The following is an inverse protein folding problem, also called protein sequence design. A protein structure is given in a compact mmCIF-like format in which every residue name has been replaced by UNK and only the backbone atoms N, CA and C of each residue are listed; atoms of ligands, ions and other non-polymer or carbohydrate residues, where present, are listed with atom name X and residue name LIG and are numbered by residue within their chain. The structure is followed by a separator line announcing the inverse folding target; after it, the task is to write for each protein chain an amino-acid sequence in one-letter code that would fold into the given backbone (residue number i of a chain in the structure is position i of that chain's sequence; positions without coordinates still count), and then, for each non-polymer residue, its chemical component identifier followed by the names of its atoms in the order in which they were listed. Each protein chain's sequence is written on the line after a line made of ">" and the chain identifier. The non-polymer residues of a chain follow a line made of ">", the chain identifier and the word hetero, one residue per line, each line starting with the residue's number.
data_IF_545338426311
#
_entry.id   IF_545338426311
#
_cell.length_a   1.000
_cell.length_b   1.000
_cell.length_c   1.000
_cell.angle_alpha   90.00
_cell.angle_beta   90.00
_cell.angle_gamma   90.00
#
_symmetry.space_group_name_H-M   'P 1'
#
loop_
_entity.id
_entity.type
_entity.pdbx_description
1 polymer ?
#
# COMPACT_ATOMS: atom_id res chain seq x y z
N UNK A 1 -24.22 30.14 15.73
CA UNK A 1 -22.71 29.41 15.30
C UNK A 1 -23.30 28.21 15.68
N UNK A 2 -24.22 27.63 16.03
CA UNK A 2 -24.52 26.36 15.59
C UNK A 2 -24.71 25.46 14.55
N UNK A 3 -25.63 26.11 13.57
CA UNK A 3 -25.95 26.42 12.23
C UNK A 3 -24.83 26.10 11.30
N UNK A 4 -23.77 26.32 11.69
CA UNK A 4 -22.87 25.82 10.74
C UNK A 4 -22.07 25.14 10.70
N UNK A 5 -21.52 24.65 12.51
CA UNK A 5 -21.02 23.46 12.83
C UNK A 5 -21.93 22.28 12.34
N UNK A 6 -23.63 22.25 12.33
CA UNK A 6 -23.93 20.90 12.10
C UNK A 6 -23.92 20.81 10.28
N UNK A 7 -23.96 21.69 9.80
CA UNK A 7 -23.90 21.50 8.17
C UNK A 7 -22.57 21.45 7.71
N UNK A 8 -21.68 21.81 8.66
CA UNK A 8 -19.99 20.97 8.30
C UNK A 8 -19.90 19.23 8.65
N UNK A 9 -20.58 19.29 9.72
CA UNK A 9 -20.65 17.60 10.36
C UNK A 9 -21.28 16.91 9.47
N UNK A 10 -22.54 17.02 8.80
CA UNK A 10 -23.27 16.19 7.87
C UNK A 10 -22.43 16.28 6.34
N UNK A 11 -21.60 17.56 6.05
CA UNK A 11 -20.62 17.12 4.96
C UNK A 11 -19.79 16.35 5.04
N UNK A 12 -19.05 16.52 6.19
CA UNK A 12 -17.94 15.73 6.94
C UNK A 12 -18.25 13.97 6.70
N UNK A 13 -19.76 13.66 7.44
CA UNK A 13 -20.42 12.31 7.33
C UNK A 13 -20.32 11.78 6.08
N UNK A 14 -21.00 12.88 4.74
CA UNK A 14 -21.05 12.36 3.17
C UNK A 14 -19.76 12.54 2.87
N UNK A 15 -18.82 13.26 2.81
CA UNK A 15 -17.71 12.43 2.66
C UNK A 15 -17.20 10.85 2.98
N UNK A 16 -17.48 10.94 4.08
CA UNK A 16 -16.71 9.84 4.93
C UNK A 16 -17.81 8.23 4.01
N UNK A 17 -18.80 8.92 3.63
CA UNK A 17 -19.28 8.00 2.93
C UNK A 17 -19.10 7.35 1.83
N UNK A 18 -19.22 8.57 0.82
CA UNK A 18 -18.47 8.51 -0.37
C UNK A 18 -17.18 7.80 -0.53
N UNK A 19 -16.20 7.96 0.48
CA UNK A 19 -14.59 7.44 0.27
C UNK A 19 -15.01 6.29 1.00
N UNK A 20 -15.73 5.57 1.88
CA UNK A 20 -16.17 4.14 2.42
C UNK A 20 -16.55 3.27 0.75
N UNK A 21 -17.61 3.82 0.21
CA UNK A 21 -18.13 3.48 -0.66
C UNK A 21 -17.04 3.08 -2.10
N UNK A 22 -16.38 4.53 -2.47
CA UNK A 22 -15.10 4.16 -2.92
C UNK A 22 -14.08 3.06 -2.56
N UNK A 23 -14.03 3.32 -1.55
CA UNK A 23 -13.02 1.94 -1.11
C UNK A 23 -13.91 0.46 -1.07
N UNK A 24 -14.39 0.32 -0.91
CA UNK A 24 -15.28 -1.10 -1.55
C UNK A 24 -15.58 -1.25 -2.85
N UNK A 25 -15.89 -0.61 -3.25
CA UNK A 25 -15.49 -0.91 -5.13
C UNK A 25 -14.16 -1.05 -5.64
N UNK A 26 -12.92 -0.16 -4.75
CA UNK A 26 -11.35 -0.77 -4.79
C UNK A 26 -11.27 -1.75 -4.46
N UNK A 27 -11.75 -2.25 -3.35
CA UNK A 27 -11.28 -3.65 -2.74
C UNK A 27 -11.72 -4.97 -3.19
N UNK A 28 -13.31 -4.55 -4.04
CA UNK A 28 -13.65 -5.94 -4.71
C UNK A 28 -13.20 -5.61 -6.01
N UNK A 29 -12.69 -4.93 -7.09
CA UNK A 29 -11.67 -4.56 -7.60
C UNK A 29 -10.32 -5.07 -7.38
N UNK A 30 -9.85 -5.31 -6.66
CA UNK A 30 -8.97 -5.67 -6.20
C UNK A 30 -8.97 -7.33 -6.10
N UNK A 31 -9.92 -7.41 -5.50
CA UNK A 31 -10.01 -8.83 -5.21
C UNK A 31 -10.49 -9.97 -6.20
N UNK A 32 -11.40 -9.05 -7.33
CA UNK A 32 -10.76 -9.45 -9.10
C UNK A 32 -9.84 -9.97 -9.17
N UNK A 33 -9.13 -9.19 -9.48
CA UNK A 33 -7.33 -8.94 -9.78
C UNK A 33 -6.44 -10.23 -9.07
N UNK A 34 -6.72 -10.16 -7.85
CA UNK A 34 -5.60 -11.06 -6.95
C UNK A 34 -6.38 -12.29 -7.05
N UNK A 35 -7.36 -12.68 -7.62
CA UNK A 35 -8.43 -14.44 -8.17
C UNK A 35 -7.53 -14.47 -9.01
N UNK A 36 -7.35 -13.23 -10.32
CA UNK A 36 -6.82 -13.82 -11.59
C UNK A 36 -5.20 -14.12 -11.42
N UNK A 37 -4.79 -13.50 -11.05
CA UNK A 37 -2.79 -13.79 -10.10
C UNK A 37 -3.07 -15.11 -9.78
N UNK A 38 -3.49 -15.54 -9.17
CA UNK A 38 -3.70 -16.39 -7.73
C UNK A 38 -3.97 -17.53 -8.30
N UNK A 39 -5.10 -17.58 -9.57
CA UNK A 39 -5.63 -18.95 -9.95
C UNK A 39 -4.48 -19.09 -11.21
N UNK A 40 -3.97 -17.79 -12.07
CA UNK A 40 -2.84 -18.26 -12.92
C UNK A 40 -1.42 -18.71 -12.27
N UNK A 41 -1.41 -18.44 -11.38
CA UNK A 41 0.15 -19.00 -10.22
C UNK A 41 -0.19 -20.48 -10.33
N UNK A 42 -1.42 -20.54 -9.20
CA UNK A 42 -1.89 -22.23 -9.10
C UNK A 42 -1.88 -23.12 -10.50
N UNK A 43 -2.29 -22.80 -11.69
CA UNK A 43 -2.29 -23.51 -12.96
C UNK A 43 -1.00 -23.69 -13.24
N UNK A 44 0.18 -22.69 -13.12
CA UNK A 44 1.59 -22.72 -13.58
C UNK A 44 2.09 -23.89 -12.82
N UNK A 45 1.73 -23.89 -11.61
CA UNK A 45 2.58 -25.17 -10.52
C UNK A 45 1.89 -26.45 -10.83
N UNK A 46 1.02 -26.44 -11.43
CA UNK A 46 -0.43 -28.08 -10.92
C UNK A 46 -0.60 -28.01 -9.68
N UNK A 47 -1.41 -26.73 -9.16
CA UNK A 47 -1.74 -26.78 -8.12
C UNK A 47 -3.44 -26.10 -8.27
N UNK A 48 -4.10 -26.41 -6.87
CA UNK A 48 -5.23 -25.30 -6.76
C UNK A 48 -5.01 -24.69 -5.44
N UNK A 49 -5.72 -23.50 -6.04
CA UNK A 49 -5.90 -22.48 -4.50
C UNK A 49 -6.88 -22.53 -3.87
N UNK A 50 -7.27 -22.32 -2.17
CA UNK A 50 -8.81 -22.04 -1.62
C UNK A 50 -8.86 -20.89 -1.52
N UNK A 51 -10.35 -20.25 -2.03
CA UNK A 51 -10.75 -19.56 -2.12
C UNK A 51 -10.79 -18.32 -0.69
N UNK A 52 -10.28 -19.14 0.28
CA UNK A 52 -10.38 -18.28 1.89
C UNK A 52 -8.98 -18.20 1.69
N UNK A 53 -7.89 -18.37 1.20
CA UNK A 53 -6.46 -17.89 0.50
C UNK A 53 -6.51 -17.14 -0.30
N UNK A 54 -7.16 -16.93 -1.32
CA UNK A 54 -7.22 -15.70 -2.15
C UNK A 54 -7.95 -14.66 -1.57
N UNK A 55 -9.28 -15.05 -0.50
CA UNK A 55 -9.04 -13.78 0.14
C UNK A 55 -8.57 -13.01 0.84
N UNK A 56 -7.58 -13.99 2.21
CA UNK A 56 -6.94 -13.29 2.59
C UNK A 56 -5.84 -12.68 2.05
N UNK A 57 -5.09 -13.39 0.62
CA UNK A 57 -4.09 -12.55 0.15
C UNK A 57 -5.21 -11.14 -0.85
N UNK A 58 -5.73 -11.10 -1.48
CA UNK A 58 -6.43 -9.91 -1.44
C UNK A 58 -6.46 -8.89 -0.17
N UNK A 59 -6.95 -9.34 0.99
CA UNK A 59 -6.99 -8.44 2.30
C UNK A 59 -5.48 -7.80 2.78
N UNK A 60 -4.91 -8.79 2.64
CA UNK A 60 -3.42 -8.45 2.94
C UNK A 60 -2.98 -7.33 1.84
N UNK A 61 -3.00 -7.66 0.75
CA UNK A 61 -2.59 -6.91 -0.54
C UNK A 61 -3.31 -5.45 -0.82
N UNK A 62 -4.42 -5.40 0.03
CA UNK A 62 -5.03 -4.03 -0.07
C UNK A 62 -4.21 -3.74 1.05
N UNK A 63 -4.37 -4.15 2.07
CA UNK A 63 -3.75 -3.65 3.35
C UNK A 63 -2.29 -2.97 3.13
N UNK A 64 -1.16 -3.60 2.55
CA UNK A 64 -0.05 -3.18 2.12
C UNK A 64 -0.29 -2.36 1.52
N UNK A 65 -1.11 -1.79 -0.04
CA UNK A 65 -1.03 -1.17 -0.67
C UNK A 65 -1.12 0.92 0.13
N UNK A 66 -2.08 0.56 0.93
CA UNK A 66 -2.33 1.73 1.73
C UNK A 66 -1.22 1.69 2.34
N UNK A 67 0.12 0.99 3.35
CA UNK A 67 0.98 1.41 4.01
C UNK A 67 2.54 1.93 2.62
N UNK A 68 2.10 1.24 1.67
CA UNK A 68 3.05 1.74 0.51
C UNK A 68 2.86 3.04 0.22
N UNK A 69 1.44 2.92 -0.27
CA UNK A 69 1.06 4.57 -0.80
C UNK A 69 1.72 5.81 0.72
N UNK A 70 1.87 5.47 1.84
CA UNK A 70 2.37 6.03 2.72
C UNK A 70 3.87 6.26 2.53
N UNK A 71 4.48 5.52 2.47
CA UNK A 71 6.29 5.26 2.37
C UNK A 71 6.35 5.93 1.36
N UNK A 72 5.52 5.82 0.01
CA UNK A 72 6.24 6.62 -0.99
C UNK A 72 5.97 8.40 -0.95
N UNK A 73 4.84 8.76 -0.20
CA UNK A 73 4.72 9.90 0.01
C UNK A 73 5.86 10.57 0.81
N UNK A 74 6.01 9.89 2.08
CA UNK A 74 7.47 9.78 2.96
C UNK A 74 8.55 10.15 1.94
N UNK A 75 9.07 9.07 1.27
CA UNK A 75 10.10 9.19 0.15
C UNK A 75 9.88 10.17 -1.22
N UNK A 76 9.03 10.76 -1.19
CA UNK A 76 9.03 11.96 -1.67
C UNK A 76 9.58 12.80 -1.14
N UNK A 77 8.83 13.29 0.01
CA UNK A 77 8.85 14.52 0.90
C UNK A 77 10.31 14.27 1.41
N UNK A 78 11.14 13.10 1.64
CA UNK A 78 12.04 13.30 2.28
C UNK A 78 13.19 14.16 1.43
N UNK A 79 13.05 13.90 -0.30
CA UNK A 79 13.62 14.48 -1.30
C UNK A 79 12.99 16.14 -1.58
N UNK A 80 11.76 16.32 -0.64
CA UNK A 80 11.24 17.96 -0.62
C UNK A 80 10.74 17.95 -2.17
N UNK A 81 9.79 16.85 -2.59
CA UNK A 81 9.25 16.42 -3.92
C UNK A 81 7.45 16.36 -3.15
N UNK A 82 6.87 16.74 -4.30
CA UNK A 82 5.35 16.75 -3.77
C UNK A 82 4.67 15.58 -4.77
N UNK A 83 5.41 14.90 -5.85
CA UNK A 83 5.37 14.08 -6.60
C UNK A 83 6.42 13.10 -6.82
N UNK A 84 5.38 11.76 -6.76
CA UNK A 84 6.43 10.26 -6.43
C UNK A 84 6.97 9.76 -7.47
N UNK A 85 8.16 9.82 -7.36
CA UNK A 85 8.96 9.33 -9.14
C UNK A 85 9.58 7.57 -8.64
N UNK A 86 10.14 7.81 -9.58
CA UNK A 86 10.78 5.63 -9.89
C UNK A 86 11.80 5.57 -8.60
N UNK A 87 12.19 6.80 -8.30
CA UNK A 87 13.20 6.79 -7.03
C UNK A 87 12.79 6.05 -5.73
N UNK A 88 11.56 6.67 -5.34
CA UNK A 88 10.48 6.45 -4.08
C UNK A 88 10.03 4.87 -4.59
N UNK A 89 9.54 4.51 -5.87
CA UNK A 89 8.91 3.15 -6.04
C UNK A 89 10.51 2.18 -5.54
N UNK A 90 11.63 2.41 -6.12
CA UNK A 90 13.06 1.47 -5.82
C UNK A 90 12.89 1.80 -4.56
N UNK A 91 12.95 2.52 -3.63
CA UNK A 91 13.54 3.17 -1.89
C UNK A 91 12.03 1.86 -1.67
N UNK A 92 11.08 1.66 -1.93
CA UNK A 92 10.16 0.83 -1.32
C UNK A 92 10.13 -0.60 -1.56
N UNK A 93 10.97 -0.99 -2.26
CA UNK A 93 10.80 -2.47 -2.95
C UNK A 93 12.07 -3.14 -1.55
N UNK A 94 12.17 -4.15 -1.69
CA UNK A 94 12.82 -5.27 -0.81
C UNK A 94 14.48 -5.16 -1.66
N UNK A 95 15.51 -4.35 -0.76
CA UNK A 95 16.74 -4.62 -1.16
C UNK A 95 17.43 -6.23 -1.49
N UNK A 96 16.36 -7.16 -1.23
CA UNK A 96 16.75 -8.18 -1.30
C UNK A 96 16.62 -8.98 -2.61
N UNK A 97 15.99 -8.96 -3.75
CA UNK A 97 16.17 -9.17 -4.92
C UNK A 97 16.78 -9.26 -5.95
N UNK A 98 17.73 -8.09 -5.91
CA UNK A 98 18.61 -8.00 -6.45
C UNK A 98 19.67 -8.62 -5.69
N UNK A 99 20.22 -10.24 -5.32
CA UNK A 99 21.33 -10.71 -4.76
C UNK A 99 22.11 -10.72 -5.68
N UNK A 100 23.36 -10.99 -5.06
CA UNK A 100 24.35 -12.19 -5.82
C UNK A 100 24.49 -13.62 -4.68
N UNK A 101 24.87 -13.16 -3.64
CA UNK A 101 25.28 -14.64 -2.44
C UNK A 101 25.61 -13.66 -1.54
N UNK A 102 25.06 -12.31 -1.17
CA UNK A 102 25.74 -11.18 -0.49
C UNK A 102 25.28 -11.53 1.04
N UNK A 103 25.68 -12.59 1.96
CA UNK A 103 25.74 -12.52 3.59
C UNK A 103 26.83 -11.17 3.48
N UNK A 104 26.61 -10.41 4.97
CA UNK A 104 26.93 -9.76 5.88
C UNK A 104 27.36 -8.48 5.45
N UNK A 105 27.07 -7.82 5.71
CA UNK A 105 27.16 -6.02 5.92
C UNK A 105 25.77 -5.35 6.85
N UNK A 106 26.36 -5.08 7.61
CA UNK A 106 25.99 -4.32 8.78
C UNK A 106 25.43 -2.94 8.67
N UNK A 107 24.03 -3.25 8.04
CA UNK A 107 23.76 -1.02 7.78
C UNK A 107 23.15 -0.65 9.54
N UNK A 108 24.14 -0.34 9.46
CA UNK A 108 24.34 0.73 10.79
C UNK A 108 23.21 2.08 10.56
N UNK A 109 22.19 1.87 10.53
CA UNK A 109 20.84 2.84 10.15
C UNK A 109 21.33 3.60 11.41
N UNK A 110 22.65 4.63 11.06
CA UNK A 110 22.90 5.67 11.84
C UNK A 110 21.85 7.32 11.75
N UNK A 111 20.53 7.15 12.53
CA UNK A 111 19.92 8.31 12.09
C UNK A 111 20.88 9.55 12.64
N UNK A 112 21.09 9.99 11.90
CA UNK A 112 22.16 11.17 11.99
C UNK A 112 21.07 12.49 12.37
N UNK A 113 20.91 12.46 13.21
CA UNK A 113 20.32 13.79 14.28
C UNK A 113 20.28 15.23 13.62
N UNK A 114 19.14 15.48 12.76
CA UNK A 114 19.09 17.03 12.71
C UNK A 114 19.19 17.45 14.00
N UNK A 115 20.40 18.75 14.13
CA UNK A 115 20.29 19.73 14.45
C UNK A 115 21.85 20.26 14.49
N UNK A 116 22.16 21.89 14.99
CA UNK A 116 21.22 22.51 14.88
C UNK A 116 20.23 23.30 14.04
#
# INVERSE_FOLDING_TARGET
>A
MEKATDMEMEREEVEEEETESVSDVLRDRFRLSTISIAEAEAKRNGMEISEPIVACISDLAFKYAEQLAKDLELFAQHASRKIVKMEDVILSGPTLLLGPHAARGRMHVSVASCGP
#
